data_IF_388049328339
#
_entry.id   IF_388049328339
#
_cell.length_a   1.000
_cell.length_b   1.000
_cell.length_c   1.000
_cell.angle_alpha   90.00
_cell.angle_beta   90.00
_cell.angle_gamma   90.00
#
_symmetry.space_group_name_H-M   'P 1'
#
loop_
_entity.id
_entity.type
_entity.pdbx_description
1 polymer ?
#
# COMPACT_ATOMS: atom_id res chain seq x y z
N UNK A 1 -8.47 22.01 18.40
CA UNK A 1 -8.52 21.25 20.19
C UNK A 1 -9.24 20.42 20.09
N UNK A 2 -8.55 19.22 20.50
CA UNK A 2 -8.94 17.83 20.85
C UNK A 2 -10.09 17.05 21.05
N UNK A 3 -11.01 16.48 20.17
CA UNK A 3 -12.08 15.60 20.43
C UNK A 3 -11.93 14.36 21.11
N UNK A 4 -12.25 14.12 22.46
CA UNK A 4 -11.99 13.00 23.12
C UNK A 4 -12.63 11.99 22.52
N UNK A 5 -12.48 10.97 21.68
CA UNK A 5 -13.09 9.80 21.71
C UNK A 5 -13.25 8.32 22.65
N UNK A 6 -14.44 8.86 23.81
CA UNK A 6 -14.80 7.83 24.63
C UNK A 6 -14.82 6.56 24.22
N UNK A 7 -14.08 5.81 25.01
CA UNK A 7 -13.65 4.08 25.30
C UNK A 7 -15.34 3.48 25.14
N UNK A 8 -15.45 3.30 24.31
CA UNK A 8 -17.02 2.13 24.50
C UNK A 8 -16.19 0.95 25.17
N UNK A 9 -16.98 0.84 26.51
CA UNK A 9 -16.31 -0.21 27.77
C UNK A 9 -17.19 -1.67 27.24
N UNK A 10 -16.37 -2.59 26.50
CA UNK A 10 -16.93 -3.55 25.87
C UNK A 10 -18.09 -4.20 26.90
N UNK A 11 -19.05 -4.48 27.27
CA UNK A 11 -19.82 -5.25 27.76
C UNK A 11 -20.06 -6.84 26.93
N UNK A 12 -18.88 -7.55 27.33
CA UNK A 12 -19.42 -8.98 27.38
C UNK A 12 -19.91 -9.86 28.34
N UNK A 13 -20.97 -10.38 28.17
CA UNK A 13 -22.09 -11.15 28.53
C UNK A 13 -22.26 -10.95 29.93
N UNK A 14 -22.53 -9.37 30.58
CA UNK A 14 -23.01 -9.28 32.00
C UNK A 14 -22.21 -9.25 32.74
N UNK A 15 -20.50 -9.34 32.49
CA UNK A 15 -20.05 -9.18 33.98
C UNK A 15 -18.80 -7.97 33.61
N UNK A 16 -19.06 -7.26 34.07
CA UNK A 16 -17.97 -5.92 34.48
C UNK A 16 -16.48 -6.24 34.04
N UNK A 17 -16.01 -5.42 33.15
CA UNK A 17 -14.74 -6.03 32.97
C UNK A 17 -13.84 -5.74 33.59
N UNK A 18 -13.71 -4.72 34.62
CA UNK A 18 -13.51 -4.27 35.91
C UNK A 18 -13.56 -5.39 37.06
N UNK A 19 -14.22 -6.34 37.25
CA UNK A 19 -14.10 -7.33 38.16
C UNK A 19 -13.40 -8.12 37.83
N UNK A 20 -13.00 -8.73 36.62
CA UNK A 20 -11.27 -9.46 35.91
C UNK A 20 -10.07 -8.89 36.68
N UNK A 21 -10.17 -7.94 36.97
CA UNK A 21 -8.59 -7.10 37.22
C UNK A 21 -8.02 -7.30 38.39
N UNK A 22 -9.69 -7.80 39.63
CA UNK A 22 -9.36 -7.93 40.86
C UNK A 22 -9.41 -9.28 41.51
N UNK A 23 -9.43 -10.64 40.72
CA UNK A 23 -9.20 -11.37 41.25
C UNK A 23 -7.70 -12.21 41.45
N UNK A 24 -7.29 -12.43 42.45
CA UNK A 24 -5.89 -12.82 42.97
C UNK A 24 -5.67 -14.71 42.76
N UNK A 25 -4.77 -14.79 41.82
CA UNK A 25 -4.39 -15.90 41.17
C UNK A 25 -4.61 -17.43 42.00
N UNK A 26 -5.23 -17.26 43.24
CA UNK A 26 -5.62 -18.24 44.32
C UNK A 26 -7.10 -18.58 44.51
N UNK A 27 -7.93 -17.78 43.74
CA UNK A 27 -9.60 -17.22 43.19
C UNK A 27 -9.77 -17.70 42.00
N UNK A 28 -8.89 -17.84 41.10
CA UNK A 28 -8.67 -17.99 39.92
C UNK A 28 -8.32 -19.79 39.85
N UNK A 29 -7.82 -20.45 40.80
CA UNK A 29 -7.17 -21.91 40.84
C UNK A 29 -8.67 -22.69 41.12
N UNK A 30 -8.97 -21.83 42.11
CA UNK A 30 -10.95 -22.63 42.53
C UNK A 30 -11.95 -22.88 41.71
N UNK A 31 -11.66 -21.91 40.13
CA UNK A 31 -12.92 -21.95 39.10
C UNK A 31 -12.08 -22.34 37.69
N UNK A 32 -12.37 -23.66 37.82
CA UNK A 32 -11.41 -23.93 36.18
C UNK A 32 -12.53 -23.42 35.08
N UNK A 33 -13.85 -22.82 35.37
CA UNK A 33 -14.34 -21.93 33.92
C UNK A 33 -13.78 -21.22 33.77
N UNK A 34 -13.41 -19.94 35.27
CA UNK A 34 -12.52 -19.19 34.62
C UNK A 34 -10.94 -18.55 34.05
N UNK A 35 -10.30 -19.84 34.30
CA UNK A 35 -9.51 -20.34 33.76
C UNK A 35 -9.24 -20.91 32.01
N UNK A 36 -10.02 -21.09 32.30
CA UNK A 36 -10.93 -22.23 31.11
C UNK A 36 -10.87 -20.41 30.04
N UNK A 37 -11.70 -19.70 30.52
CA UNK A 37 -11.85 -18.63 29.60
C UNK A 37 -10.82 -17.68 29.44
N UNK A 38 -10.01 -17.73 30.53
CA UNK A 38 -8.78 -16.58 30.13
C UNK A 38 -7.92 -17.52 29.22
N UNK A 39 -7.70 -18.77 29.16
CA UNK A 39 -7.29 -19.19 28.40
C UNK A 39 -7.15 -19.32 26.75
N UNK A 40 -8.81 -19.15 26.81
CA UNK A 40 -9.59 -18.82 25.55
C UNK A 40 -9.24 -17.52 24.84
N UNK A 41 -9.56 -16.45 26.16
CA UNK A 41 -8.78 -14.90 25.57
C UNK A 41 -7.42 -15.13 25.34
N UNK A 42 -6.47 -15.57 25.80
CA UNK A 42 -4.97 -15.68 25.45
C UNK A 42 -4.86 -15.75 24.03
N UNK A 43 -5.98 -17.49 24.10
CA UNK A 43 -5.28 -18.10 22.17
C UNK A 43 -6.15 -16.56 21.32
N UNK A 44 -6.91 -16.23 21.42
CA UNK A 44 -7.63 -15.30 20.41
C UNK A 44 -7.17 -14.13 20.24
N UNK A 45 -6.15 -13.93 21.68
CA UNK A 45 -5.35 -12.69 21.05
C UNK A 45 -3.85 -12.88 20.57
N UNK A 46 -3.55 -13.98 20.84
CA UNK A 46 -2.30 -14.43 20.16
C UNK A 46 -2.81 -14.84 18.84
N UNK A 47 -4.02 -15.03 18.10
CA UNK A 47 -4.28 -15.43 17.00
C UNK A 47 -4.64 -13.48 16.19
N UNK A 48 -5.16 -12.99 17.11
CA UNK A 48 -5.51 -12.27 16.77
C UNK A 48 -4.38 -11.38 16.54
N UNK A 49 -3.26 -11.20 17.11
CA UNK A 49 -1.56 -10.63 16.87
C UNK A 49 -1.08 -11.28 15.82
N UNK A 50 -0.95 -12.36 15.43
CA UNK A 50 -0.70 -12.81 13.96
C UNK A 50 -1.95 -12.71 12.88
N UNK A 51 -2.89 -12.75 12.79
CA UNK A 51 -3.75 -11.82 11.93
C UNK A 51 -3.03 -10.60 11.34
N UNK A 52 -3.33 -9.63 12.46
CA UNK A 52 -2.93 -8.04 12.82
C UNK A 52 -1.54 -7.87 12.12
N UNK A 53 -0.09 -8.85 12.27
CA UNK A 53 0.80 -9.07 11.91
C UNK A 53 0.60 -9.34 9.99
N UNK A 54 -0.31 -10.21 9.60
CA UNK A 54 -0.12 -10.75 8.44
C UNK A 54 -0.61 -9.66 7.75
N UNK A 55 -1.52 -8.65 7.76
CA UNK A 55 -2.30 -7.73 7.62
C UNK A 55 -1.67 -6.38 7.73
N UNK A 56 -0.45 -5.92 8.48
CA UNK A 56 0.52 -5.16 8.46
C UNK A 56 1.67 -5.56 7.36
N UNK A 57 1.87 -6.61 7.27
CA UNK A 57 2.77 -6.97 6.30
C UNK A 57 2.26 -6.74 4.33
N UNK A 58 1.06 -7.51 4.74
CA UNK A 58 0.55 -7.19 3.14
C UNK A 58 0.58 -5.56 2.51
N UNK A 59 -0.29 -4.63 3.98
CA UNK A 59 -0.09 -3.47 4.05
C UNK A 59 1.07 -3.23 3.27
N UNK A 60 1.99 -3.09 4.20
CA UNK A 60 3.26 -2.84 3.41
C UNK A 60 3.51 -2.79 2.15
N UNK A 61 3.33 -3.77 1.82
CA UNK A 61 3.58 -4.93 0.21
C UNK A 61 2.86 -3.88 -0.59
N UNK A 62 1.48 -3.39 -0.07
CA UNK A 62 0.85 -2.36 -1.17
C UNK A 62 1.33 -1.22 -1.23
N UNK A 63 1.72 -0.45 -0.09
CA UNK A 63 2.12 0.61 -0.36
C UNK A 63 3.79 0.34 -0.91
N UNK A 64 4.34 -0.10 -0.76
CA UNK A 64 5.53 -0.31 -1.70
C UNK A 64 5.51 -0.64 -3.19
N UNK A 65 4.04 -1.54 -3.36
CA UNK A 65 4.26 -1.60 -5.03
C UNK A 65 3.64 -0.21 -5.21
N UNK A 66 2.93 0.52 -4.80
CA UNK A 66 1.69 1.51 -5.11
C UNK A 66 2.87 3.24 -5.17
N UNK A 67 4.21 2.96 -3.92
CA UNK A 67 5.48 3.62 -4.11
C UNK A 67 6.00 3.45 -5.62
N UNK A 68 6.60 2.10 -5.81
CA UNK A 68 6.81 1.86 -7.42
C UNK A 68 6.13 2.03 -8.59
N UNK A 69 5.11 2.37 -8.47
CA UNK A 69 3.92 2.07 -9.57
C UNK A 69 4.32 3.84 -9.83
N UNK A 70 3.93 4.46 -8.99
CA UNK A 70 3.80 6.04 -9.07
C UNK A 70 4.97 7.05 -9.54
N UNK A 71 5.75 6.01 -8.86
CA UNK A 71 7.39 6.02 -9.73
C UNK A 71 7.74 6.05 -10.90
N UNK A 72 7.36 4.83 -11.89
CA UNK A 72 7.48 4.62 -13.00
C UNK A 72 6.42 5.28 -13.66
N UNK A 73 5.41 5.19 -13.17
CA UNK A 73 4.26 6.23 -14.04
C UNK A 73 4.73 7.48 -14.50
N UNK A 74 5.46 8.05 -13.20
CA UNK A 74 5.74 9.69 -13.10
C UNK A 74 7.05 9.91 -14.34
N UNK A 75 8.13 8.96 -14.60
CA UNK A 75 9.16 8.32 -15.41
C UNK A 75 8.40 8.03 -16.88
N UNK A 76 7.45 7.30 -16.64
CA UNK A 76 6.97 7.29 -18.24
C UNK A 76 6.16 8.49 -18.45
N UNK A 77 5.42 9.02 -18.15
CA UNK A 77 4.94 10.32 -18.18
C UNK A 77 5.89 11.06 -18.49
N UNK A 78 7.79 11.37 -18.12
CA UNK A 78 8.03 12.55 -18.84
C UNK A 78 8.50 12.14 -20.02
N UNK A 79 9.11 10.68 -20.16
CA UNK A 79 9.10 9.96 -21.56
C UNK A 79 8.51 10.37 -22.32
N UNK A 80 6.98 10.34 -22.50
CA UNK A 80 5.91 10.43 -23.26
C UNK A 80 5.95 12.01 -23.73
N UNK A 81 6.23 12.80 -22.35
CA UNK A 81 6.49 14.38 -22.95
C UNK A 81 7.12 14.96 -23.74
N UNK A 82 8.59 14.29 -23.71
CA UNK A 82 9.30 14.24 -24.77
C UNK A 82 9.24 13.73 -25.62
N UNK A 83 8.96 13.15 -25.65
CA UNK A 83 8.50 12.04 -27.04
C UNK A 83 7.92 12.87 -27.95
N UNK A 84 6.84 13.30 -27.42
CA UNK A 84 5.45 14.44 -28.31
C UNK A 84 6.38 15.52 -28.57
N UNK A 85 7.39 16.10 -27.91
CA UNK A 85 8.22 17.22 -28.42
C UNK A 85 9.10 16.76 -29.64
N UNK A 86 9.72 15.67 -29.57
CA UNK A 86 11.02 14.93 -30.52
C UNK A 86 9.80 14.86 -31.75
N UNK A 87 8.76 13.96 -31.98
CA UNK A 87 8.06 14.14 -32.98
C UNK A 87 7.69 15.23 -33.61
N UNK A 88 7.11 16.03 -32.69
CA UNK A 88 6.65 17.06 -33.27
C UNK A 88 7.84 17.94 -34.30
N UNK A 89 8.77 18.08 -33.65
CA UNK A 89 10.46 18.61 -34.47
C UNK A 89 10.59 18.18 -35.50
N UNK A 90 10.44 16.50 -35.33
CA UNK A 90 10.58 15.64 -36.52
C UNK A 90 9.77 15.85 -37.45
N UNK A 91 8.52 15.96 -37.40
CA UNK A 91 7.35 16.20 -38.37
C UNK A 91 7.60 17.30 -39.16
N UNK A 92 8.11 18.85 -38.63
CA UNK A 92 8.34 19.92 -38.71
C UNK A 92 9.55 19.97 -39.91
N UNK A 93 10.81 19.30 -39.53
CA UNK A 93 12.13 19.01 -40.15
C UNK A 93 11.49 18.48 -41.36
N UNK A 94 11.05 17.27 -41.16
CA UNK A 94 10.79 16.28 -42.71
C UNK A 94 9.65 17.51 -43.66
N UNK A 95 9.18 18.26 -43.25
CA UNK A 95 7.89 19.47 -44.09
C UNK A 95 8.69 20.72 -44.26
N UNK A 96 9.98 21.03 -44.38
CA UNK A 96 10.89 21.95 -44.72
C UNK A 96 11.86 21.10 -45.32
N UNK A 97 11.71 20.20 -46.20
CA UNK A 97 12.72 19.19 -47.01
C UNK A 97 14.09 18.90 -46.28
N UNK A 98 13.65 18.95 -45.00
CA UNK A 98 15.20 18.74 -44.15
C UNK A 98 15.39 17.40 -43.50
N UNK A 99 14.81 15.92 -44.38
CA UNK A 99 14.44 14.78 -44.50
C UNK A 99 15.46 13.82 -43.30
N UNK A 100 17.10 14.23 -43.48
CA UNK A 100 17.79 12.91 -42.62
C UNK A 100 17.74 13.47 -41.25
N UNK A 101 17.58 14.95 -40.64
CA UNK A 101 17.06 15.45 -39.12
C UNK A 101 16.12 15.07 -38.88
N UNK A 102 14.77 14.95 -39.70
CA UNK A 102 13.25 14.75 -39.36
C UNK A 102 13.33 13.39 -38.99
N UNK A 103 13.77 12.33 -40.06
CA UNK A 103 13.80 10.92 -39.65
C UNK A 103 14.34 10.00 -38.22
N UNK A 104 15.62 11.58 -37.86
CA UNK A 104 16.21 11.11 -36.72
C UNK A 104 15.94 11.45 -35.35
N UNK A 105 14.93 12.80 -35.54
CA UNK A 105 14.09 13.12 -34.36
C UNK A 105 12.83 12.47 -34.32
N UNK A 106 12.49 11.93 -35.64
CA UNK A 106 11.18 11.00 -35.09
C UNK A 106 11.31 9.39 -34.91
N UNK A 107 12.82 9.17 -34.98
CA UNK A 107 13.18 7.11 -34.30
C UNK A 107 13.22 8.07 -32.84
N UNK A 108 13.98 8.86 -32.54
CA UNK A 108 14.30 9.40 -31.08
C UNK A 108 12.72 9.36 -30.43
N UNK A 109 11.58 9.81 -30.98
CA UNK A 109 10.36 10.31 -30.77
C UNK A 109 9.97 8.41 -29.79
N UNK A 110 9.96 8.03 -31.49
CA UNK A 110 8.98 6.76 -31.25
C UNK A 110 9.83 5.76 -29.93
N UNK A 111 11.17 5.62 -29.79
CA UNK A 111 11.52 5.08 -29.39
C UNK A 111 11.42 5.31 -28.16
N UNK A 112 11.22 6.64 -27.47
CA UNK A 112 10.88 7.37 -26.40
C UNK A 112 9.87 6.98 -25.77
N UNK A 113 8.45 6.70 -26.78
CA UNK A 113 7.35 6.40 -26.82
C UNK A 113 7.45 5.06 -26.24
N UNK A 114 7.73 3.97 -27.00
CA UNK A 114 8.33 2.46 -26.40
C UNK A 114 9.11 2.25 -25.13
N UNK A 115 9.66 3.03 -24.54
CA UNK A 115 10.01 2.56 -23.98
C UNK A 115 9.47 3.48 -22.34
N UNK A 116 8.82 4.82 -22.38
CA UNK A 116 7.68 5.28 -22.02
C UNK A 116 6.80 4.46 -21.59
N UNK A 117 5.75 3.93 -22.32
CA UNK A 117 4.76 3.17 -22.19
C UNK A 117 5.39 1.42 -21.62
N UNK A 118 6.96 1.11 -21.68
CA UNK A 118 6.93 -0.07 -20.73
C UNK A 118 7.47 0.55 -19.57
N UNK A 119 7.74 1.13 -19.54
CA UNK A 119 8.12 2.04 -17.98
C UNK A 119 6.79 1.98 -17.34
N UNK A 120 5.71 2.50 -17.71
CA UNK A 120 4.59 2.67 -17.21
C UNK A 120 3.74 1.86 -16.91
N UNK A 121 4.04 0.69 -17.41
CA UNK A 121 3.11 -1.02 -17.56
C UNK A 121 3.82 -1.73 -17.00
N UNK A 122 5.13 -1.73 -16.49
CA UNK A 122 6.11 -2.77 -16.44
C UNK A 122 5.70 -2.91 -14.65
N UNK A 123 4.83 -4.54 -15.01
CA UNK A 123 4.13 -4.77 -13.58
C UNK A 123 5.71 -4.66 -12.67
N UNK A 124 5.66 -4.20 -11.47
CA UNK A 124 6.82 -3.85 -10.10
C UNK A 124 6.81 -5.17 -9.38
#
# INVERSE_FOLDING_TARGET
MAEEHKQQGGNILGLQTDELAGLSAEELTQNPTAIKMLLHYYRQLVDDNTSLKNDNNTLKTYVDAYGRQKSNSATGAILLAVSNISIGFGVNLLSIDNTWPGVASLIVGVSLVFTGINFSFKKG
#
